data_IF_806534838936
#
_entry.id   IF_806534838936
#
_cell.length_a   1.000
_cell.length_b   1.000
_cell.length_c   1.000
_cell.angle_alpha   90.00
_cell.angle_beta   90.00
_cell.angle_gamma   90.00
#
_symmetry.space_group_name_H-M   'P 1'
#
loop_
_entity.id
_entity.type
_entity.pdbx_description
1 polymer ?
#
# COMPACT_ATOMS: atom_id res chain seq x y z
N UNK A 1 22.51 7.85 -6.27
CA UNK A 1 22.08 6.87 -5.67
C UNK A 1 20.47 7.15 -6.08
N UNK A 2 20.32 5.48 -6.61
CA UNK A 2 18.65 4.80 -6.71
C UNK A 2 17.54 4.69 -5.66
N UNK A 3 16.48 5.09 -5.80
CA UNK A 3 15.19 5.46 -4.85
C UNK A 3 15.18 4.40 -4.05
N UNK A 4 15.69 2.96 -4.41
CA UNK A 4 15.64 2.03 -3.08
C UNK A 4 16.90 2.12 -2.11
N UNK A 5 18.16 2.91 -2.85
CA UNK A 5 19.18 2.55 -1.92
C UNK A 5 19.27 3.87 -1.16
N UNK A 6 18.49 5.28 -1.39
CA UNK A 6 18.13 6.12 -0.82
C UNK A 6 17.24 5.87 0.54
N UNK A 7 16.12 4.97 0.49
CA UNK A 7 15.13 4.86 1.43
C UNK A 7 15.39 4.09 2.54
N UNK A 8 16.46 2.81 1.85
CA UNK A 8 16.99 1.87 2.73
C UNK A 8 18.61 2.56 3.71
N UNK A 9 19.19 3.76 3.18
CA UNK A 9 20.03 4.15 3.94
C UNK A 9 19.20 5.14 4.89
N UNK A 10 18.25 5.81 4.44
CA UNK A 10 17.57 6.66 5.63
C UNK A 10 16.80 5.83 7.19
N UNK A 11 16.63 4.44 6.79
CA UNK A 11 15.62 3.51 7.62
C UNK A 11 17.48 3.26 8.38
N UNK A 12 18.06 2.83 8.17
CA UNK A 12 19.11 2.65 9.05
C UNK A 12 20.04 3.41 9.62
N UNK A 13 20.10 4.74 9.09
CA UNK A 13 20.01 5.87 9.89
C UNK A 13 19.05 6.23 10.71
N UNK A 14 17.50 5.86 11.03
CA UNK A 14 16.74 5.94 11.58
C UNK A 14 17.20 5.09 13.10
N UNK A 15 17.37 3.70 12.43
CA UNK A 15 17.63 2.87 13.21
C UNK A 15 18.90 2.93 14.17
N UNK A 16 19.89 3.46 14.01
CA UNK A 16 21.54 3.87 14.36
C UNK A 16 21.44 4.92 15.28
N UNK A 17 20.21 5.89 14.84
CA UNK A 17 19.87 7.02 16.57
C UNK A 17 19.00 6.14 17.49
N UNK A 18 18.15 5.11 17.40
CA UNK A 18 17.57 4.66 17.97
C UNK A 18 17.99 2.92 18.84
N UNK A 19 19.72 3.27 17.96
CA UNK A 19 20.36 2.04 18.94
C UNK A 19 19.90 0.65 18.80
N UNK A 20 19.33 0.05 17.80
CA UNK A 20 18.47 -1.01 17.58
C UNK A 20 19.16 -2.21 17.24
N UNK A 21 19.31 -3.52 17.79
CA UNK A 21 20.20 -4.71 17.01
C UNK A 21 19.36 -5.14 15.55
N UNK A 22 20.30 -5.03 15.28
CA UNK A 22 19.94 -5.70 13.34
C UNK A 22 20.93 -7.12 13.47
N UNK A 23 19.87 -8.31 12.61
CA UNK A 23 20.62 -8.86 11.63
C UNK A 23 20.81 -9.25 10.55
N UNK A 24 21.46 -9.85 10.10
CA UNK A 24 22.21 -9.80 9.14
C UNK A 24 20.86 -10.71 7.55
N UNK A 25 20.33 -10.07 6.69
CA UNK A 25 19.68 -10.22 5.20
C UNK A 25 18.17 -11.16 5.84
N UNK A 26 17.70 -11.48 5.26
CA UNK A 26 16.32 -12.20 5.02
C UNK A 26 16.73 -13.83 5.35
N UNK A 27 17.83 -14.19 4.85
CA UNK A 27 18.43 -15.49 5.20
C UNK A 27 19.15 -15.07 6.77
N UNK A 28 18.43 -15.69 7.74
CA UNK A 28 19.41 -15.35 9.01
C UNK A 28 20.90 -15.33 9.16
N UNK A 29 21.54 -14.44 9.43
CA UNK A 29 22.90 -14.13 10.09
C UNK A 29 23.54 -14.10 8.10
N UNK A 30 23.00 -13.35 7.16
CA UNK A 30 23.68 -13.43 6.26
C UNK A 30 23.21 -12.06 5.09
N UNK A 31 24.30 -11.32 4.89
CA UNK A 31 24.20 -10.38 4.20
C UNK A 31 23.97 -9.14 5.23
N UNK A 32 23.64 -7.92 4.43
CA UNK A 32 23.63 -6.35 4.74
C UNK A 32 22.38 -6.49 5.95
N UNK A 33 23.07 -5.73 7.41
CA UNK A 33 22.19 -6.10 8.70
C UNK A 33 21.29 -4.92 8.19
N UNK A 34 19.84 -5.61 8.36
CA UNK A 34 18.35 -4.34 7.82
C UNK A 34 17.62 -5.28 8.50
N UNK A 35 17.00 -6.07 9.18
CA UNK A 35 16.09 -6.76 10.42
C UNK A 35 16.37 -6.61 11.80
N UNK A 36 14.87 -6.41 12.11
CA UNK A 36 15.50 -5.70 13.30
C UNK A 36 14.76 -7.32 14.45
N UNK A 37 15.86 -7.53 15.18
CA UNK A 37 15.31 -8.88 16.26
C UNK A 37 13.96 -8.78 16.21
N UNK A 38 13.23 -8.67 17.02
CA UNK A 38 11.83 -8.38 17.17
C UNK A 38 11.03 -7.08 16.83
N UNK A 39 9.77 -7.99 16.03
CA UNK A 39 9.52 -7.44 15.17
C UNK A 39 8.51 -6.52 15.53
N UNK A 40 8.24 -6.15 16.78
CA UNK A 40 7.33 -5.21 16.97
C UNK A 40 8.59 -3.83 17.49
N UNK A 41 9.91 -3.91 17.36
CA UNK A 41 10.64 -2.83 17.33
C UNK A 41 10.63 -1.87 16.11
N UNK A 42 9.88 -2.83 14.95
CA UNK A 42 10.05 -1.95 14.01
C UNK A 42 8.29 -1.60 13.42
N UNK A 43 7.50 -1.56 14.30
CA UNK A 43 6.08 -0.91 14.73
C UNK A 43 5.87 0.29 15.73
N UNK A 44 5.33 1.07 15.38
CA UNK A 44 4.93 2.24 16.70
C UNK A 44 4.05 2.00 17.81
N UNK A 45 4.63 2.62 19.41
CA UNK A 45 4.35 1.91 20.06
C UNK A 45 4.84 0.36 20.77
N UNK A 46 5.83 -0.30 19.80
CA UNK A 46 5.81 -1.68 19.65
C UNK A 46 5.01 -2.83 19.89
N UNK A 47 3.85 -2.02 19.57
CA UNK A 47 2.41 -3.25 19.92
C UNK A 47 1.81 -3.33 18.06
N UNK A 48 2.04 -4.44 17.59
CA UNK A 48 0.55 -5.52 16.97
C UNK A 48 -0.72 -5.49 17.57
N UNK A 49 -1.61 -4.85 16.61
CA UNK A 49 -3.16 -4.66 17.08
C UNK A 49 -3.20 -6.62 16.85
N UNK A 50 -4.10 -7.15 17.97
CA UNK A 50 -4.84 -8.66 17.45
C UNK A 50 -5.12 -8.69 16.18
N UNK A 51 -6.16 -7.50 16.07
CA UNK A 51 -6.87 -7.55 14.39
C UNK A 51 -5.81 -7.30 13.42
N UNK A 52 -4.75 -6.41 13.25
CA UNK A 52 -3.79 -6.70 12.48
C UNK A 52 -2.85 -7.67 12.17
N UNK A 53 -2.97 -8.37 13.12
CA UNK A 53 -2.15 -10.07 13.17
C UNK A 53 -3.12 -10.78 12.93
N UNK A 54 -4.08 -10.49 13.16
CA UNK A 54 -5.40 -11.94 12.74
C UNK A 54 -5.11 -11.48 10.65
N UNK A 55 -5.14 -10.27 10.19
CA UNK A 55 -5.11 -9.90 9.23
C UNK A 55 -3.92 -10.27 8.05
N UNK A 56 -3.05 -9.97 8.62
CA UNK A 56 -1.59 -10.58 7.84
C UNK A 56 -1.51 -12.15 7.94
N UNK A 57 -2.10 -13.03 8.75
CA UNK A 57 -2.36 -14.42 9.10
C UNK A 57 -3.57 -14.84 7.93
N UNK A 58 -3.78 -14.19 7.34
CA UNK A 58 -4.50 -14.43 6.27
C UNK A 58 -4.40 -14.24 4.61
N UNK A 59 -3.45 -13.27 5.04
CA UNK A 59 -2.44 -12.88 3.84
C UNK A 59 -1.74 -13.84 3.10
N UNK A 60 -1.21 -13.58 2.08
CA UNK A 60 -0.70 -14.62 1.26
C UNK A 60 0.79 -15.07 1.78
N UNK A 61 1.44 -13.51 2.78
CA UNK A 61 2.41 -13.85 3.08
C UNK A 61 3.33 -14.43 4.39
N UNK A 62 4.28 -14.26 4.17
CA UNK A 62 5.19 -14.48 6.02
C UNK A 62 5.57 -13.12 6.48
N UNK A 63 4.49 -12.24 6.66
CA UNK A 63 4.57 -10.62 6.78
C UNK A 63 5.41 -11.18 8.35
N UNK A 64 4.79 -11.75 9.26
CA UNK A 64 4.32 -11.64 10.89
C UNK A 64 5.70 -12.70 11.49
N UNK A 65 5.45 -13.90 10.67
CA UNK A 65 6.29 -15.45 11.53
C UNK A 65 7.70 -15.35 10.71
N UNK A 66 8.96 -15.51 11.36
CA UNK A 66 9.80 -15.98 10.84
C UNK A 66 9.84 -17.68 10.21
N UNK A 67 10.58 -18.16 9.72
CA UNK A 67 10.43 -19.49 9.46
C UNK A 67 11.95 -20.02 9.24
N UNK A 68 12.04 -21.33 9.54
CA UNK A 68 13.87 -22.16 9.39
C UNK A 68 14.51 -21.60 8.52
N UNK A 69 14.12 -20.89 7.28
CA UNK A 69 15.20 -20.17 6.25
C UNK A 69 14.87 -18.71 6.35
N UNK A 70 14.33 -18.40 6.81
CA UNK A 70 13.57 -16.88 6.38
C UNK A 70 13.22 -15.94 7.95
N UNK A 71 13.88 -14.75 7.46
CA UNK A 71 13.03 -13.83 8.71
C UNK A 71 11.69 -13.10 8.03
N UNK A 72 10.94 -13.15 9.11
CA UNK A 72 9.34 -12.00 9.09
C UNK A 72 9.75 -11.09 7.69
N UNK A 73 9.04 -10.52 6.79
CA UNK A 73 9.15 -9.68 5.75
C UNK A 73 8.98 -8.19 6.74
N UNK A 74 8.38 -7.92 7.85
CA UNK A 74 7.67 -6.91 8.51
C UNK A 74 8.96 -6.44 9.44
N UNK A 75 10.20 -7.86 9.60
CA UNK A 75 11.24 -7.24 10.60
C UNK A 75 12.28 -6.48 9.70
N UNK A 76 11.96 -6.27 8.28
CA UNK A 76 13.23 -5.63 7.14
C UNK A 76 12.91 -4.10 7.90
N UNK A 77 13.68 -3.28 8.46
CA UNK A 77 13.43 -1.65 8.16
C UNK A 77 13.12 -0.99 7.35
N UNK A 78 13.28 -1.43 5.90
CA UNK A 78 12.45 -0.65 4.88
C UNK A 78 11.59 -1.65 4.35
N UNK A 79 10.54 -2.48 5.29
CA UNK A 79 9.36 -3.43 5.12
C UNK A 79 8.18 -2.63 4.47
N UNK A 80 7.31 -2.87 3.28
CA UNK A 80 6.26 -2.17 2.77
C UNK A 80 4.98 -2.42 3.58
N UNK A 81 4.97 -3.19 4.61
CA UNK A 81 4.13 -4.03 5.30
C UNK A 81 4.29 -3.29 6.67
N UNK A 82 4.97 -3.14 7.10
CA UNK A 82 5.70 -1.86 8.68
C UNK A 82 5.14 -0.88 8.52
N UNK A 83 5.55 -0.22 7.31
CA UNK A 83 5.06 1.48 6.87
C UNK A 83 3.31 1.60 7.31
N UNK A 84 3.05 1.10 5.97
CA UNK A 84 1.54 0.97 6.36
C UNK A 84 1.07 0.55 7.51
N UNK A 85 1.18 0.03 8.72
CA UNK A 85 0.85 -0.58 9.69
C UNK A 85 0.73 0.16 10.51
N UNK A 86 2.61 1.15 10.95
CA UNK A 86 3.01 2.39 11.54
C UNK A 86 1.89 3.29 11.18
N UNK A 87 1.25 4.13 9.89
CA UNK A 87 0.70 4.67 9.68
C UNK A 87 -1.24 4.63 9.99
N UNK A 88 -1.39 3.04 9.52
CA UNK A 88 -2.96 2.55 9.80
C UNK A 88 -3.51 2.29 10.52
N UNK A 89 -2.57 1.30 11.55
CA UNK A 89 -2.73 0.90 13.05
C UNK A 89 -3.52 1.92 14.03
N UNK A 90 -2.85 2.73 13.94
CA UNK A 90 -3.11 3.84 15.00
C UNK A 90 -4.24 4.42 15.11
N UNK A 91 -4.93 4.28 13.87
CA UNK A 91 -6.29 4.81 13.59
C UNK A 91 -7.69 4.13 14.23
N UNK A 92 -7.29 2.41 14.38
CA UNK A 92 -8.20 1.23 14.52
C UNK A 92 -9.33 1.72 15.78
N UNK A 93 -8.86 2.53 17.02
CA UNK A 93 -9.53 2.92 17.68
C UNK A 93 -9.53 4.31 17.88
N UNK A 94 -9.74 5.02 16.92
CA UNK A 94 -10.19 6.16 16.77
C UNK A 94 -10.68 6.21 15.37
N UNK A 95 -11.26 7.84 15.66
CA UNK A 95 -12.36 8.31 14.44
C UNK A 95 -11.16 8.90 12.94
N UNK A 96 -11.09 8.33 11.91
CA UNK A 96 -10.81 7.92 11.36
C UNK A 96 -10.55 9.03 10.22
N UNK A 97 -11.44 10.03 10.37
CA UNK A 97 -11.25 11.33 8.93
C UNK A 97 -10.73 12.10 8.91
N UNK A 98 -9.44 11.99 10.19
CA UNK A 98 -8.45 13.28 10.09
C UNK A 98 -7.24 12.27 8.90
N UNK A 99 -6.91 11.38 9.43
CA UNK A 99 -6.57 10.47 8.28
C UNK A 99 -6.91 10.31 6.75
N UNK A 100 -8.36 10.27 6.83
CA UNK A 100 -9.20 9.96 5.39
C UNK A 100 -8.39 11.34 4.37
N UNK A 101 -8.92 12.69 5.73
CA UNK A 101 -9.22 13.92 5.42
C UNK A 101 -7.20 14.15 4.85
N UNK A 102 -6.04 14.01 5.27
CA UNK A 102 -5.01 13.75 5.02
C UNK A 102 -4.67 12.94 3.68
N UNK A 103 -5.31 12.24 3.41
CA UNK A 103 -4.94 11.12 2.62
C UNK A 103 -5.95 11.86 1.28
N UNK A 104 -6.33 13.06 1.54
CA UNK A 104 -7.03 13.97 0.76
C UNK A 104 -8.21 12.60 -0.41
N UNK A 105 -9.24 12.17 0.34
CA UNK A 105 -10.21 10.89 0.55
C UNK A 105 -11.15 11.81 0.88
N UNK A 106 -11.61 12.69 1.78
CA UNK A 106 -12.80 13.34 2.31
C UNK A 106 -12.46 15.05 2.53
N UNK A 107 -13.30 16.00 1.98
CA UNK A 107 -13.31 17.03 2.16
C UNK A 107 -13.77 17.55 4.15
N UNK A 108 -12.58 17.00 4.69
CA UNK A 108 -12.93 17.39 6.24
C UNK A 108 -13.94 16.95 7.12
N UNK A 109 -13.84 16.61 8.52
CA UNK A 109 -14.70 15.96 9.09
C UNK A 109 -16.60 16.16 8.85
N UNK A 110 -17.36 15.44 7.81
CA UNK A 110 -18.69 15.56 8.02
C UNK A 110 -19.04 16.25 9.73
N UNK A 111 -20.20 16.93 10.11
CA UNK A 111 -20.59 16.96 11.30
C UNK A 111 -22.02 15.27 11.26
N UNK A 112 -21.06 14.56 12.46
CA UNK A 112 -21.86 13.59 12.56
C UNK A 112 -21.06 12.07 11.59
N UNK A 113 -19.70 11.78 11.61
CA UNK A 113 -19.62 10.77 11.13
C UNK A 113 -19.64 9.56 12.30
N UNK A 114 -20.13 8.46 12.44
CA UNK A 114 -19.63 6.95 13.08
C UNK A 114 -18.95 6.50 12.04
N UNK A 115 -17.59 6.48 13.06
CA UNK A 115 -16.64 6.05 12.31
C UNK A 115 -16.51 3.94 13.16
N UNK A 116 -16.92 3.24 12.35
CA UNK A 116 -16.99 1.97 12.60
C UNK A 116 -15.85 1.46 13.31
N UNK A 117 -16.09 0.91 15.05
CA UNK A 117 -15.13 0.01 15.25
C UNK A 117 -14.51 -0.89 14.14
N UNK A 118 -12.93 -0.58 14.26
CA UNK A 118 -12.06 -1.69 13.45
C UNK A 118 -12.33 -1.22 12.07
N UNK A 119 -12.31 0.10 11.95
CA UNK A 119 -13.03 0.36 10.50
C UNK A 119 -11.61 0.52 9.47
N UNK A 120 -10.37 0.21 9.98
CA UNK A 120 -8.71 0.06 8.95
C UNK A 120 -8.59 -1.14 9.28
N UNK A 121 -8.55 -2.15 8.29
CA UNK A 121 -8.55 -3.30 8.11
C UNK A 121 -7.55 -3.55 7.21
N UNK A 122 -6.33 -4.74 7.24
CA UNK A 122 -4.90 -5.22 6.66
C UNK A 122 -5.07 -6.33 5.47
N UNK A 123 -4.48 -6.25 4.44
CA UNK A 123 -4.71 -7.46 3.96
C UNK A 123 -5.63 -7.86 3.45
N UNK A 124 -6.62 -7.06 2.72
CA UNK A 124 -8.02 -7.57 2.44
C UNK A 124 -8.31 -8.23 1.03
N UNK A 125 -8.86 -9.20 0.83
CA UNK A 125 -8.50 -10.07 -0.57
C UNK A 125 -10.04 -9.73 -0.95
N UNK A 126 -10.06 -9.12 -2.65
CA UNK A 126 -11.19 -8.78 -3.42
C UNK A 126 -10.71 -9.92 -4.77
N UNK A 127 -12.06 -11.03 -4.61
CA UNK A 127 -11.86 -11.37 -5.97
C UNK A 127 -12.75 -11.12 -7.38
N UNK A 128 -12.08 -11.69 -8.29
CA UNK A 128 -12.13 -10.94 -9.71
C UNK A 128 -13.57 -11.67 -10.05
N UNK A 129 -13.08 -12.89 -10.23
CA UNK A 129 -14.41 -13.77 -10.67
C UNK A 129 -14.23 -15.06 -10.40
N UNK A 130 -15.36 -15.67 -10.04
CA UNK A 130 -15.37 -17.20 -9.52
C UNK A 130 -14.57 -18.65 -10.27
N UNK A 131 -13.40 -18.01 -10.93
CA UNK A 131 -13.14 -18.75 -12.04
C UNK A 131 -11.73 -19.31 -11.22
N UNK A 132 -11.53 -20.39 -10.58
CA UNK A 132 -10.30 -20.70 -9.69
C UNK A 132 -9.31 -21.32 -10.82
N UNK A 133 -9.50 -21.57 -11.74
CA UNK A 133 -8.51 -22.41 -12.57
C UNK A 133 -7.45 -21.05 -13.33
N UNK A 134 -8.02 -20.11 -13.80
CA UNK A 134 -7.76 -19.24 -14.59
C UNK A 134 -7.19 -18.08 -13.33
N UNK A 135 -8.16 -17.69 -12.28
CA UNK A 135 -7.95 -17.01 -10.89
C UNK A 135 -7.64 -17.38 -9.79
N UNK A 136 -6.81 -18.23 -9.73
CA UNK A 136 -6.17 -18.97 -8.51
C UNK A 136 -6.09 -18.62 -7.02
N UNK A 137 -5.67 -17.04 -7.26
CA UNK A 137 -5.46 -16.03 -6.20
C UNK A 137 -5.57 -14.88 -6.04
N UNK A 138 -6.55 -14.58 -5.55
CA UNK A 138 -7.86 -12.77 -4.92
C UNK A 138 -6.28 -11.73 -4.91
N UNK A 139 -6.35 -10.88 -5.34
CA UNK A 139 -5.57 -9.72 -5.18
C UNK A 139 -5.83 -9.13 -3.29
N UNK A 140 -4.96 -8.94 -3.11
CA UNK A 140 -4.46 -8.32 -1.65
C UNK A 140 -4.25 -6.84 -1.40
N UNK A 141 -5.21 -6.37 -0.63
CA UNK A 141 -4.71 -4.68 -0.59
C UNK A 141 -4.22 -4.65 0.77
N UNK A 142 -3.12 -3.98 0.72
CA UNK A 142 -2.46 -3.24 1.70
C UNK A 142 -3.59 -3.22 3.05
N UNK A 143 -4.24 -1.74 2.73
CA UNK A 143 -5.18 -1.64 3.70
C UNK A 143 -6.42 -1.06 3.15
N UNK A 144 -7.79 -1.61 4.06
CA UNK A 144 -8.75 -1.12 3.53
C UNK A 144 -10.05 -0.20 4.61
N UNK A 145 -10.45 0.92 4.44
CA UNK A 145 -11.25 1.79 5.58
C UNK A 145 -12.34 1.87 4.98
N UNK A 146 -13.36 1.27 5.60
CA UNK A 146 -15.15 1.45 5.74
C UNK A 146 -15.25 2.96 6.47
N UNK A 147 -15.65 3.65 5.46
CA UNK A 147 -16.47 5.28 6.31
C UNK A 147 -17.27 5.69 5.46
N UNK A 148 -18.41 5.77 6.29
CA UNK A 148 -19.84 6.57 5.81
C UNK A 148 -19.77 5.92 3.94
N UNK A 149 -20.66 4.09 4.44
CA UNK A 149 -20.86 3.38 3.15
C UNK A 149 -20.01 3.54 1.66
N UNK A 150 -19.15 3.97 2.04
CA UNK A 150 -17.95 3.85 1.16
C UNK A 150 -16.62 3.36 1.74
N UNK A 151 -16.01 2.48 0.50
CA UNK A 151 -14.63 1.81 0.70
C UNK A 151 -13.97 2.66 0.16
N UNK A 152 -12.41 2.46 1.05
CA UNK A 152 -11.06 3.17 0.73
C UNK A 152 -10.19 2.40 0.85
N UNK A 153 -9.64 1.67 -0.74
CA UNK A 153 -8.91 0.81 -0.77
C UNK A 153 -7.13 1.59 -1.16
N UNK A 154 -6.49 1.10 -0.19
CA UNK A 154 -5.21 1.58 -0.37
C UNK A 154 -3.97 0.45 -0.96
N UNK A 155 -3.63 0.83 -1.73
CA UNK A 155 -2.58 0.26 -2.55
C UNK A 155 -1.46 1.09 -1.60
N UNK A 156 -0.14 0.78 -0.72
CA UNK A 156 1.08 1.45 -0.10
C UNK A 156 2.37 0.93 -0.93
N UNK A 157 2.94 1.98 -1.17
CA UNK A 157 4.54 1.26 -1.95
C UNK A 157 5.34 2.47 -0.99
N UNK A 158 6.56 1.31 -0.76
CA UNK A 158 7.64 2.10 0.06
C UNK A 158 8.73 1.42 -0.92
N UNK A 159 9.20 0.46 -1.15
CA UNK A 159 10.70 0.54 -1.98
C UNK A 159 10.50 -0.36 -3.24
N UNK A 160 9.37 -0.92 -3.11
CA UNK A 160 9.41 -1.25 -4.37
C UNK A 160 9.16 -0.90 -6.01
N UNK A 161 8.78 0.27 -6.33
CA UNK A 161 9.03 0.88 -7.54
C UNK A 161 10.10 1.05 -8.00
N UNK A 162 11.04 0.87 -6.94
CA UNK A 162 12.50 1.26 -7.00
C UNK A 162 13.57 -0.04 -7.60
N UNK A 163 12.97 -0.94 -7.06
CA UNK A 163 13.78 -2.55 -7.39
C UNK A 163 14.08 -3.02 -8.19
N UNK A 164 12.95 -2.29 -9.85
CA UNK A 164 12.83 -2.61 -10.62
C UNK A 164 11.89 -3.06 -11.15
N UNK A 165 11.31 -3.19 -12.75
CA UNK A 165 10.44 -3.00 -13.44
C UNK A 165 9.35 -4.08 -12.83
N UNK A 166 8.19 -3.71 -12.98
CA UNK A 166 6.85 -4.66 -12.48
C UNK A 166 6.58 -5.37 -13.63
N UNK A 167 5.92 -6.54 -13.51
CA UNK A 167 5.75 -7.61 -14.32
C UNK A 167 4.90 -7.20 -14.65
N UNK A 168 4.45 -7.56 -16.27
CA UNK A 168 2.67 -7.55 -17.17
C UNK A 168 1.68 -8.15 -16.55
N UNK A 169 0.57 -7.78 -17.17
CA UNK A 169 -0.10 -8.68 -16.73
C UNK A 169 -0.16 -9.81 -17.50
N UNK A 170 -1.36 -10.81 -16.62
CA UNK A 170 -1.18 -12.46 -17.31
C UNK A 170 -2.16 -12.33 -18.77
N UNK A 171 -1.96 -13.23 -19.35
CA UNK A 171 -2.72 -13.32 -20.72
C UNK A 171 -4.47 -13.51 -20.58
N UNK A 172 -4.40 -14.29 -19.67
CA UNK A 172 -5.90 -14.90 -18.94
C UNK A 172 -7.00 -13.56 -19.17
N UNK A 173 -5.98 -12.15 -18.62
CA UNK A 173 -7.06 -11.51 -18.47
C UNK A 173 -7.73 -10.28 -19.43
N UNK A 174 -6.66 -10.67 -20.46
CA UNK A 174 -6.94 -10.34 -21.90
C UNK A 174 -7.25 -10.96 -22.80
N UNK A 175 -8.22 -12.13 -22.15
CA UNK A 175 -9.20 -13.20 -23.10
C UNK A 175 -10.24 -12.29 -23.16
N UNK A 176 -11.13 -12.83 -24.53
CA UNK A 176 -12.26 -12.39 -24.85
C UNK A 176 -13.58 -12.81 -23.74
N UNK A 177 -13.15 -14.35 -23.40
CA UNK A 177 -13.93 -14.32 -21.94
C UNK A 177 -14.44 -13.85 -21.20
N UNK A 178 -13.29 -12.89 -21.16
CA UNK A 178 -13.90 -11.73 -19.63
C UNK A 178 -14.36 -10.51 -19.98
N UNK A 179 -15.07 -10.65 -21.51
CA UNK A 179 -16.00 -9.09 -21.52
C UNK A 179 -16.67 -8.63 -20.70
N UNK A 180 -17.33 -8.96 -19.84
CA UNK A 180 -18.45 -8.85 -18.66
C UNK A 180 -17.26 -8.53 -17.54
N UNK A 181 -16.25 -8.44 -17.15
CA UNK A 181 -15.12 -8.16 -16.36
C UNK A 181 -14.84 -6.61 -16.33
N UNK A 182 -14.34 -6.23 -18.01
CA UNK A 182 -14.17 -5.22 -18.25
C UNK A 182 -15.45 -4.12 -18.86
N UNK A 183 -16.81 -4.52 -18.82
CA UNK A 183 -17.65 -3.52 -19.22
C UNK A 183 -17.69 -2.52 -17.91
N UNK A 184 -17.62 -1.42 -18.88
CA UNK A 184 -17.83 0.07 -18.27
C UNK A 184 -15.97 -0.08 -17.95
N UNK A 185 -14.92 -0.47 -18.20
CA UNK A 185 -13.71 -0.20 -18.24
C UNK A 185 -12.60 -0.71 -19.12
N UNK A 186 -13.65 0.78 -20.55
CA UNK A 186 -12.55 0.49 -21.93
C UNK A 186 -11.15 0.89 -22.31
N UNK A 187 -11.16 1.81 -21.21
CA UNK A 187 -9.38 2.30 -21.40
C UNK A 187 -8.76 1.75 -20.31
N UNK A 188 -8.55 1.27 -19.34
CA UNK A 188 -8.04 0.24 -18.55
C UNK A 188 -8.46 -0.95 -19.20
N UNK A 189 -9.01 -1.71 -19.79
CA UNK A 189 -8.91 -2.62 -20.83
C UNK A 189 -8.03 -2.49 -22.10
N UNK A 190 -7.83 -1.24 -22.43
CA UNK A 190 -6.54 -1.22 -23.78
C UNK A 190 -5.33 -1.07 -22.73
N UNK A 191 -5.17 -0.11 -21.47
CA UNK A 191 -3.93 -0.71 -20.92
C UNK A 191 -3.42 -2.01 -20.46
N UNK A 192 -4.12 -2.93 -20.23
CA UNK A 192 -4.22 -3.87 -19.72
C UNK A 192 -3.46 -4.81 -20.71
N UNK A 193 -4.34 -4.60 -21.91
CA UNK A 193 -3.97 -5.11 -23.62
C UNK A 193 -2.30 -4.80 -23.64
N UNK A 194 -1.95 -3.67 -23.74
CA UNK A 194 -0.86 -3.11 -23.67
C UNK A 194 0.52 -3.38 -23.05
N UNK A 195 0.06 -3.93 -21.62
CA UNK A 195 0.86 -4.12 -20.89
C UNK A 195 0.93 -5.99 -19.97
N UNK A 196 0.40 -6.66 -21.43
CA UNK A 196 -0.29 -8.24 -21.22
C UNK A 196 0.67 -8.84 -22.62
N UNK A 197 1.35 -10.47 -22.47
CA UNK A 197 1.78 -10.75 -21.33
C UNK A 197 3.24 -10.06 -20.58
N UNK A 198 3.51 -8.97 -20.96
CA UNK A 198 4.98 -8.29 -20.70
C UNK A 198 4.54 -6.87 -20.69
N UNK A 199 4.83 -6.42 -19.40
CA UNK A 199 4.84 -4.74 -19.61
C UNK A 199 5.69 -4.58 -19.76
N UNK A 200 5.45 -2.95 -21.14
CA UNK A 200 6.14 -2.58 -21.79
C UNK A 200 6.50 -1.08 -21.65
N UNK A 201 5.04 -0.58 -20.98
CA UNK A 201 4.97 1.00 -20.21
C UNK A 201 4.90 1.69 -19.45
N UNK A 202 5.32 0.67 -18.02
CA UNK A 202 5.70 1.32 -16.83
C UNK A 202 6.90 0.61 -16.28
N UNK A 203 8.08 1.48 -16.31
CA UNK A 203 9.45 1.17 -15.41
C UNK A 203 8.64 1.48 -13.88
N UNK A 204 8.08 1.88 -13.00
CA UNK A 204 8.07 1.83 -11.44
C UNK A 204 6.90 1.72 -10.95
N UNK A 205 6.07 1.69 -11.46
CA UNK A 205 4.17 1.85 -11.11
C UNK A 205 4.00 -0.03 -12.33
N UNK A 206 3.22 -0.61 -10.93
CA UNK A 206 3.02 -1.90 -11.14
C UNK A 206 1.05 -1.62 -11.91
N UNK A 207 1.50 -1.15 -12.89
CA UNK A 207 0.05 -0.86 -13.48
C UNK A 207 -0.94 -2.33 -13.43
N UNK A 208 -0.40 -3.51 -13.66
CA UNK A 208 -1.00 -4.77 -13.81
C UNK A 208 -1.96 -5.14 -12.61
N UNK A 209 -0.77 -4.58 -11.57
CA UNK A 209 -0.93 -5.04 -10.15
C UNK A 209 -2.70 -4.10 -9.55
N UNK A 210 -2.64 -2.78 -10.14
CA UNK A 210 -3.39 -2.21 -10.02
C UNK A 210 -5.18 -2.18 -10.58
N UNK A 211 -4.70 -2.88 -11.75
CA UNK A 211 -5.73 -3.13 -12.54
C UNK A 211 -6.33 -4.50 -12.21
N UNK A 212 -5.69 -5.17 -11.59
CA UNK A 212 -6.41 -6.29 -10.42
C UNK A 212 -6.80 -5.99 -9.26
N UNK A 213 -6.65 -5.18 -9.03
CA UNK A 213 -7.00 -4.23 -7.83
C UNK A 213 -8.68 -3.48 -8.09
N UNK A 214 -8.83 -2.87 -8.88
CA UNK A 214 -9.86 -2.17 -9.93
C UNK A 214 -10.66 -3.29 -10.04
N UNK A 215 -10.57 -4.15 -10.76
CA UNK A 215 -11.34 -5.62 -11.09
C UNK A 215 -11.97 -6.64 -10.04
N UNK A 216 -10.88 -6.32 -9.11
CA UNK A 216 -11.45 -7.43 -7.53
C UNK A 216 -12.65 -6.19 -6.98
N UNK A 217 -12.18 -4.55 -6.63
CA UNK A 217 -13.36 -3.70 -6.15
C UNK A 217 -14.37 -3.50 -6.86
N UNK A 218 -14.22 -3.27 -8.13
CA UNK A 218 -15.56 -3.11 -9.07
C UNK A 218 -16.48 -4.57 -8.83
N UNK A 219 -15.96 -5.72 -8.68
CA UNK A 219 -16.81 -7.17 -8.58
C UNK A 219 -17.25 -6.90 -7.52
N UNK A 220 -17.02 -6.54 -6.06
CA UNK A 220 -17.87 -6.17 -5.34
C UNK A 220 -18.54 -5.01 -4.60
N UNK A 221 -17.96 -4.35 -4.93
CA UNK A 221 -18.71 -2.46 -4.53
C UNK A 221 -19.20 -1.99 -5.86
N UNK A 222 -19.49 -2.51 -7.58
CA UNK A 222 -19.58 -1.92 -8.25
C UNK A 222 -18.37 -0.46 -8.58
N UNK A 223 -18.38 0.01 -9.67
CA UNK A 223 -17.15 1.09 -9.88
C UNK A 223 -17.65 2.48 -9.23
N UNK A 224 -18.59 2.82 -8.62
CA UNK A 224 -18.80 4.04 -7.76
C UNK A 224 -18.88 3.60 -6.49
N UNK A 225 -18.82 2.65 -5.66
CA UNK A 225 -18.24 2.02 -4.18
C UNK A 225 -17.48 1.81 -3.93
N UNK A 226 -16.15 2.07 -4.71
CA UNK A 226 -14.98 2.63 -3.97
C UNK A 226 -14.22 3.88 -4.38
N UNK A 227 -13.33 4.07 -3.61
CA UNK A 227 -11.90 4.72 -4.48
C UNK A 227 -10.57 3.85 -3.89
N UNK A 228 -10.13 4.05 -4.94
CA UNK A 228 -8.36 3.51 -5.02
C UNK A 228 -7.63 4.24 -4.69
N UNK A 229 -6.70 4.35 -3.28
CA UNK A 229 -5.65 5.41 -3.50
C UNK A 229 -4.37 4.51 -3.73
N UNK A 230 -3.64 4.68 -4.39
CA UNK A 230 -2.13 4.37 -4.22
C UNK A 230 -1.42 5.90 -3.55
N UNK A 231 -0.93 5.05 -2.13
CA UNK A 231 -0.26 5.56 -1.35
C UNK A 231 1.49 4.70 -1.62
N UNK A 232 2.23 6.21 -1.74
CA UNK A 232 3.55 5.47 -2.21
C UNK A 232 4.50 7.22 -1.17
N UNK A 233 5.95 6.09 -1.33
CA UNK A 233 7.04 6.87 -0.59
C UNK A 233 7.83 7.58 -1.57
N UNK A 234 7.41 8.77 -1.56
CA UNK A 234 8.93 9.96 -2.12
C UNK A 234 9.83 9.57 -2.47
N UNK A 235 10.30 9.79 -3.45
CA UNK A 235 12.11 9.55 -3.20
C UNK A 235 12.91 11.49 -4.49
N UNK A 236 13.63 11.82 -3.97
CA UNK A 236 13.91 13.03 -4.51
C UNK A 236 14.75 12.89 -5.90
N UNK A 237 14.42 13.28 -6.98
CA UNK A 237 15.81 12.98 -8.55
C UNK A 237 14.67 12.34 -9.52
N UNK A 238 15.40 11.87 -10.21
CA UNK A 238 14.89 11.17 -11.46
C UNK A 238 13.85 9.95 -11.31
N UNK A 239 14.27 9.24 -10.36
CA UNK A 239 13.58 8.03 -10.26
C UNK A 239 12.17 8.13 -9.60
N UNK A 240 11.95 8.99 -8.24
CA UNK A 240 10.68 9.73 -8.00
C UNK A 240 9.83 10.55 -9.45
N UNK A 241 10.74 10.92 -9.83
CA UNK A 241 9.76 11.76 -10.72
C UNK A 241 9.32 11.10 -12.05
N UNK A 242 10.20 10.15 -12.94
CA UNK A 242 10.10 8.95 -13.62
C UNK A 242 8.42 8.41 -13.17
N UNK A 243 8.69 7.63 -11.51
CA UNK A 243 7.49 7.64 -10.68
C UNK A 243 6.19 7.64 -11.11
N UNK A 244 6.36 9.74 -10.64
CA UNK A 244 4.78 10.53 -10.49
C UNK A 244 4.48 10.39 -11.77
N UNK A 245 4.87 10.52 -13.34
CA UNK A 245 4.67 10.36 -14.40
C UNK A 245 4.27 9.56 -14.42
N UNK A 246 4.07 8.30 -14.05
CA UNK A 246 3.64 6.84 -14.24
C UNK A 246 2.15 6.60 -14.01
N UNK A 247 2.15 7.59 -12.30
CA UNK A 247 1.37 7.36 -11.74
C UNK A 247 0.15 8.09 -12.14
N UNK A 248 0.69 9.59 -12.61
CA UNK A 248 -0.42 10.28 -13.52
C UNK A 248 -0.95 9.82 -14.92
N UNK A 249 -0.10 9.08 -15.52
CA UNK A 249 -0.49 8.42 -16.62
C UNK A 249 -1.48 7.39 -16.55
N UNK A 250 -1.27 6.37 -15.36
CA UNK A 250 -2.35 5.84 -15.09
C UNK A 250 -3.73 6.39 -14.56
N UNK A 251 -3.41 7.25 -13.70
CA UNK A 251 -4.58 8.35 -13.08
C UNK A 251 -5.31 9.15 -14.15
N UNK A 252 -5.12 9.48 -15.15
CA UNK A 252 -5.89 9.82 -16.54
C UNK A 252 -6.40 8.65 -17.28
N UNK A 253 -6.03 7.61 -17.14
CA UNK A 253 -6.32 6.48 -17.81
C UNK A 253 -7.58 5.88 -17.26
N UNK A 254 -7.13 5.77 -15.57
CA UNK A 254 -8.40 5.43 -15.16
C UNK A 254 -10.05 6.51 -14.88
N UNK A 255 -9.41 7.96 -14.95
CA UNK A 255 -10.57 9.10 -14.77
C UNK A 255 -11.53 8.36 -15.89
N UNK A 256 -11.08 7.88 -17.30
CA UNK A 256 -11.61 7.88 -18.35
C UNK A 256 -12.64 6.90 -18.60
N UNK A 257 -12.21 6.06 -17.43
CA UNK A 257 -13.59 5.20 -16.83
C UNK A 257 -14.25 5.18 -15.60
N UNK A 258 -14.49 6.65 -15.22
CA UNK A 258 -15.12 7.30 -14.17
C UNK A 258 -14.55 5.84 -13.04
N UNK A 259 -13.17 5.25 -12.90
CA UNK A 259 -12.27 5.23 -11.58
C UNK A 259 -12.40 6.23 -10.64
N UNK A 260 -12.25 6.39 -9.41
CA UNK A 260 -12.40 7.23 -8.26
C UNK A 260 -10.55 6.52 -7.70
N UNK A 261 -9.87 6.77 -8.77
CA UNK A 261 -8.41 6.40 -8.62
C UNK A 261 -7.80 7.71 -7.99
N UNK A 262 -7.22 7.66 -6.64
CA UNK A 262 -6.42 9.02 -6.34
C UNK A 262 -4.70 8.21 -6.03
N UNK A 263 -4.10 9.31 -5.75
CA UNK A 263 -2.66 8.81 -5.53
C UNK A 263 -1.92 10.31 -4.65
N UNK A 264 -1.36 9.98 -3.23
CA UNK A 264 -1.07 11.28 -2.90
C UNK A 264 0.96 10.58 -2.09
N UNK A 265 1.58 11.38 -1.95
CA UNK A 265 2.79 10.70 -1.32
C UNK A 265 2.91 10.42 0.28
N UNK A 266 3.32 9.43 1.48
CA UNK A 266 3.31 8.82 2.61
C UNK A 266 3.78 10.35 3.24
N UNK A 267 4.60 11.44 2.49
CA UNK A 267 5.48 12.26 3.18
C UNK A 267 4.33 13.81 3.20
N UNK A 268 3.55 13.64 2.10
CA UNK A 268 2.28 14.61 1.91
C UNK A 268 1.23 14.03 2.94
N UNK A 269 0.91 12.72 3.46
CA UNK A 269 0.26 12.76 4.51
C UNK A 269 0.81 12.72 5.65
N UNK A 270 1.73 12.90 6.36
CA UNK A 270 2.60 12.88 7.39
C UNK A 270 2.61 14.63 7.75
N UNK A 271 3.45 15.13 6.73
CA UNK A 271 3.46 16.64 7.09
C UNK A 271 1.53 17.45 7.12
N UNK A 272 0.39 16.66 6.44
CA UNK A 272 -0.95 17.21 6.72
C UNK A 272 -1.25 16.52 7.99
N UNK A 273 -1.01 15.43 8.83
CA UNK A 273 -1.37 15.26 10.08
C UNK A 273 -0.45 16.04 10.83
N UNK A 274 0.42 16.35 10.95
CA UNK A 274 1.30 17.38 11.85
C UNK A 274 0.87 18.73 11.62
N UNK A 275 0.27 19.20 10.42
CA UNK A 275 -0.16 20.64 10.13
C UNK A 275 -1.47 20.90 11.23
N UNK A 276 -2.54 19.83 10.68
CA UNK A 276 -3.34 19.53 11.28
C UNK A 276 -3.96 19.16 12.51
N UNK A 277 -3.46 17.85 13.03
CA UNK A 277 -3.72 17.39 14.40
C UNK A 277 -3.05 16.94 14.82
N UNK A 278 -2.20 18.03 15.35
CA UNK A 278 -0.63 18.06 15.92
C UNK A 278 -0.88 16.84 17.58
N UNK A 279 -1.65 18.22 18.26
CA UNK A 279 -1.72 18.18 19.64
C UNK A 279 -1.84 17.09 20.18
N UNK A 280 -3.29 16.28 19.81
CA UNK A 280 -3.87 14.95 20.10
C UNK A 280 -2.83 13.69 19.73
N UNK A 281 -1.78 13.97 18.89
CA UNK A 281 -1.54 12.63 18.12
C UNK A 281 -0.10 13.10 18.68
N UNK A 282 0.84 13.89 18.89
CA UNK A 282 2.08 14.17 19.48
C UNK A 282 3.20 13.35 19.08
N UNK A 283 2.91 11.92 20.09
CA UNK A 283 4.18 10.78 19.91
C UNK A 283 4.24 10.26 19.01
N UNK A 284 3.06 9.89 18.25
CA UNK A 284 2.35 8.93 17.12
C UNK A 284 3.03 10.07 16.01
N UNK A 285 2.73 11.52 15.52
CA UNK A 285 3.33 12.17 14.66
C UNK A 285 4.72 12.58 14.61
N UNK A 286 5.41 12.69 15.90
CA UNK A 286 6.96 12.98 16.10
C UNK A 286 7.57 11.24 15.68
N UNK A 287 7.07 9.78 15.95
CA UNK A 287 7.56 8.86 15.37
C UNK A 287 7.87 8.80 13.74
N UNK A 288 6.62 9.09 13.38
CA UNK A 288 6.32 9.53 11.54
C UNK A 288 7.26 10.28 11.34
N UNK A 289 7.50 11.32 11.39
CA UNK A 289 7.98 12.63 11.48
C UNK A 289 9.47 11.92 10.99
N UNK A 290 10.35 11.51 12.74
CA UNK A 290 11.60 11.08 12.85
C UNK A 290 11.83 9.74 11.78
N UNK A 291 10.73 8.82 11.46
CA UNK A 291 11.06 7.85 10.51
C UNK A 291 11.16 8.04 9.75
N UNK A 292 10.72 8.58 8.96
CA UNK A 292 9.58 8.66 7.50
C UNK A 292 9.74 9.84 6.82
N UNK A 293 10.29 10.98 7.37
CA UNK A 293 10.39 12.73 6.95
C UNK A 293 11.55 13.12 7.04
#
# INVERSE_FOLDING_TARGET
MNGFNYIKAKQQNWEKRHGLELLGGTKPNRGEKNYVVNLTSNIYNQKLSNITLQDFKKGDGNETKDTTSRLAKMKALHSSSALPVNVFQYWQEKDVSPLLSACKLINRRPFNSDTLLNAVRFEQKFEICDNRKDFPKKPNLDVVIEYNNQVYAIESKFTEPYKGKPKGLREVYTSTQLDKLWKGLTHLQVLANSISPNNNEFRYLDGAQLIKHILGLKNIHGKSGFTLLYLWYGVIGKDGGAHRKEIEKFSEIAKKDNIKFRHITYQEVIVKLSKEYYDENKNYLDYLSDRYL
#
